data_IF_894687536347
#
_entry.id   IF_894687536347
#
_cell.length_a   1.000
_cell.length_b   1.000
_cell.length_c   1.000
_cell.angle_alpha   90.00
_cell.angle_beta   90.00
_cell.angle_gamma   90.00
#
_symmetry.space_group_name_H-M   'P 1'
#
loop_
_entity.id
_entity.type
_entity.pdbx_description
1 polymer ?
#
# COMPACT_ATOMS: atom_id res chain seq x y z
N UNK A 1 -24.81 12.65 11.78
CA UNK A 1 -24.47 13.18 10.18
C UNK A 1 -25.26 14.28 10.43
N UNK A 2 -23.96 14.94 9.42
CA UNK A 2 -23.94 16.44 8.95
C UNK A 2 -25.11 16.66 7.94
N UNK A 3 -26.01 17.92 8.06
CA UNK A 3 -26.90 18.25 7.48
C UNK A 3 -26.91 18.59 5.94
N UNK A 4 -28.08 18.88 4.87
CA UNK A 4 -28.05 18.30 3.99
C UNK A 4 -28.19 19.92 3.22
N UNK A 5 -28.99 20.39 3.49
CA UNK A 5 -29.26 21.35 2.98
C UNK A 5 -28.41 23.07 2.48
N UNK A 6 -26.83 22.82 2.59
CA UNK A 6 -25.87 23.38 2.13
C UNK A 6 -24.80 23.20 1.53
N UNK A 7 -25.14 22.58 -0.16
CA UNK A 7 -23.54 22.93 -0.64
C UNK A 7 -22.76 24.16 -0.59
N UNK A 8 -21.52 23.89 -0.64
CA UNK A 8 -20.44 24.94 -0.60
C UNK A 8 -20.32 25.26 -2.02
N UNK A 9 -20.99 27.04 -1.81
CA UNK A 9 -21.03 27.65 -3.33
C UNK A 9 -20.07 27.16 -4.15
N UNK A 10 -19.13 27.03 -5.61
CA UNK A 10 -18.27 27.42 -6.33
C UNK A 10 -17.99 28.74 -6.34
N UNK A 11 -17.03 29.55 -6.19
CA UNK A 11 -16.44 30.62 -6.24
C UNK A 11 -16.63 30.86 -7.68
N UNK A 12 -17.23 31.58 -8.54
CA UNK A 12 -17.15 31.84 -10.15
C UNK A 12 -15.93 32.50 -10.50
N UNK A 13 -14.94 32.67 -11.25
CA UNK A 13 -14.34 33.41 -11.54
C UNK A 13 -14.41 33.68 -13.08
N UNK A 14 -14.18 34.98 -13.45
CA UNK A 14 -14.87 36.00 -14.22
C UNK A 14 -14.24 35.65 -15.88
N UNK A 15 -15.31 35.51 -17.34
CA UNK A 15 -14.85 34.99 -18.39
C UNK A 15 -13.20 35.95 -18.79
N UNK A 16 -12.70 35.31 -19.95
CA UNK A 16 -11.30 36.20 -20.41
C UNK A 16 -11.38 36.47 -21.29
N UNK A 17 -11.32 38.16 -21.58
CA UNK A 17 -11.50 38.68 -22.72
C UNK A 17 -11.00 40.09 -23.28
N UNK A 18 -9.71 40.61 -22.16
CA UNK A 18 -9.18 41.93 -22.49
C UNK A 18 -7.45 41.75 -22.31
N UNK A 19 -6.36 42.17 -23.12
CA UNK A 19 -5.06 42.09 -23.22
C UNK A 19 -4.79 42.69 -22.21
N UNK A 20 -3.32 42.25 -21.11
CA UNK A 20 -3.35 42.66 -19.87
C UNK A 20 -2.82 44.33 -20.43
N UNK A 21 -2.70 45.37 -19.40
CA UNK A 21 -1.85 46.66 -19.67
C UNK A 21 -0.78 46.62 -18.77
N UNK A 22 0.59 47.13 -18.80
CA UNK A 22 1.22 47.46 -18.04
C UNK A 22 0.69 48.09 -16.47
N UNK A 23 -0.15 48.75 -16.72
CA UNK A 23 -0.82 49.69 -15.27
C UNK A 23 -1.68 48.15 -14.40
N UNK A 24 -2.07 46.75 -15.15
CA UNK A 24 -2.45 45.83 -13.99
C UNK A 24 -1.57 45.01 -13.41
N UNK A 25 0.20 45.81 -13.66
CA UNK A 25 0.80 45.26 -12.59
C UNK A 25 0.27 45.72 -10.40
N UNK A 26 -0.01 46.34 -10.41
CA UNK A 26 -0.67 47.23 -9.61
C UNK A 26 -2.03 45.98 -8.95
N UNK A 27 -2.92 45.64 -9.69
CA UNK A 27 -3.90 44.80 -9.68
C UNK A 27 -3.43 43.24 -9.00
N UNK A 28 -1.95 42.81 -9.79
CA UNK A 28 -1.94 41.37 -9.05
C UNK A 28 -0.73 41.35 -8.10
N UNK A 29 -0.93 42.65 -7.43
CA UNK A 29 -0.36 42.87 -5.67
C UNK A 29 -0.91 43.20 -5.10
N UNK A 30 -2.07 43.17 -5.11
CA UNK A 30 -3.37 43.59 -4.37
C UNK A 30 -4.20 41.61 -4.32
N UNK A 31 -3.75 41.32 -5.58
CA UNK A 31 -4.30 39.42 -5.06
C UNK A 31 -3.67 38.49 -4.34
N UNK A 32 -2.07 38.78 -4.70
CA UNK A 32 -1.28 37.90 -3.87
C UNK A 32 -1.63 38.16 -1.90
N UNK A 33 -1.53 39.80 -1.50
CA UNK A 33 -1.80 40.21 0.07
C UNK A 33 -3.09 39.20 0.44
N UNK A 34 -4.07 40.00 -0.11
CA UNK A 34 -5.34 39.14 -0.07
C UNK A 34 -5.57 37.89 0.30
N UNK A 35 -4.84 36.88 -0.73
CA UNK A 35 -4.68 35.74 -0.71
C UNK A 35 -4.38 35.33 0.60
N UNK A 36 -3.21 35.58 0.96
CA UNK A 36 -1.94 35.01 1.96
C UNK A 36 -2.38 35.52 3.38
N UNK A 37 -3.55 36.34 3.36
CA UNK A 37 -4.45 37.04 4.71
C UNK A 37 -5.54 35.57 5.04
N UNK A 38 -5.85 35.49 3.99
CA UNK A 38 -7.38 34.33 3.94
C UNK A 38 -6.43 33.07 4.19
N UNK A 39 -5.55 32.72 4.37
CA UNK A 39 -4.53 31.39 4.30
C UNK A 39 -3.91 31.32 5.32
N UNK A 40 -3.97 32.14 6.03
CA UNK A 40 -2.71 32.30 7.20
C UNK A 40 -3.41 32.71 8.70
N UNK A 41 -4.60 33.08 8.81
CA UNK A 41 -5.54 33.08 9.97
C UNK A 41 -6.39 32.58 10.27
N UNK A 42 -6.53 31.92 10.88
CA UNK A 42 -7.81 31.11 12.13
C UNK A 42 -8.96 31.85 11.88
N UNK A 43 -10.08 31.44 11.49
CA UNK A 43 -11.32 31.00 10.90
C UNK A 43 -12.41 32.38 11.74
N UNK A 44 -11.35 33.30 12.58
CA UNK A 44 -11.92 35.07 13.00
C UNK A 44 -11.67 35.89 12.07
N UNK A 45 -11.02 35.58 10.82
CA UNK A 45 -10.90 36.99 9.81
C UNK A 45 -10.26 36.21 8.61
N UNK A 46 -12.28 35.56 8.04
CA UNK A 46 -12.22 35.26 6.65
C UNK A 46 -12.70 36.17 6.19
N UNK A 47 -11.78 37.20 5.35
CA UNK A 47 -12.43 38.69 3.92
C UNK A 47 -12.74 37.98 3.05
N UNK A 48 -13.42 37.83 2.86
CA UNK A 48 -13.86 37.39 1.69
C UNK A 48 -13.78 38.32 0.49
N UNK A 49 -13.18 37.86 -0.53
CA UNK A 49 -12.93 39.08 -1.51
C UNK A 49 -13.87 40.03 -1.90
N UNK A 50 -14.88 39.15 -1.95
CA UNK A 50 -16.41 39.71 -2.41
C UNK A 50 -16.73 40.57 -1.85
N UNK A 51 -15.93 40.42 -0.25
CA UNK A 51 -16.28 41.64 0.23
C UNK A 51 -15.72 43.32 0.31
N UNK A 52 -14.50 43.00 0.41
CA UNK A 52 -13.33 43.79 -0.31
C UNK A 52 -13.70 44.55 -1.32
N UNK A 53 -14.35 43.94 -2.40
CA UNK A 53 -14.84 44.47 -3.29
C UNK A 53 -16.00 45.61 -2.68
N UNK A 54 -16.76 45.18 -1.96
CA UNK A 54 -17.87 45.82 -1.83
C UNK A 54 -17.41 47.00 -0.81
N UNK A 55 -16.14 47.66 -0.41
CA UNK A 55 -15.78 48.58 0.82
C UNK A 55 -15.55 49.74 0.25
N UNK A 56 -15.72 50.73 0.38
CA UNK A 56 -15.21 52.29 -0.05
C UNK A 56 -13.48 52.13 0.32
N UNK A 57 -13.37 53.27 -0.76
CA UNK A 57 -11.59 52.80 -1.04
C UNK A 57 -10.69 52.96 0.27
N UNK A 58 -11.67 53.82 1.08
CA UNK A 58 -10.72 54.56 2.47
C UNK A 58 -11.29 53.32 3.60
N UNK A 59 -12.68 52.67 3.59
CA UNK A 59 -12.56 51.34 4.32
C UNK A 59 -11.60 49.95 3.85
N UNK A 60 -10.86 49.99 2.28
CA UNK A 60 -10.38 49.03 1.65
C UNK A 60 -9.08 49.38 2.59
N UNK A 61 -8.49 50.74 2.18
CA UNK A 61 -7.31 51.34 2.70
C UNK A 61 -7.61 51.10 4.46
N UNK A 62 -8.06 50.92 5.02
CA UNK A 62 -7.97 50.60 6.21
C UNK A 62 -8.11 49.11 7.13
N UNK A 63 -8.78 48.63 6.51
CA UNK A 63 -9.09 46.76 6.30
C UNK A 63 -7.35 46.13 6.21
N UNK A 64 -6.84 47.02 5.04
CA UNK A 64 -5.36 46.61 4.72
C UNK A 64 -4.77 47.02 5.31
N UNK A 65 -4.59 48.24 5.62
CA UNK A 65 -3.48 48.36 7.07
C UNK A 65 -4.23 47.84 8.60
N UNK A 66 -4.81 47.40 8.75
CA UNK A 66 -4.92 46.51 9.73
C UNK A 66 -4.65 45.00 9.54
N UNK A 67 -4.48 44.36 8.46
CA UNK A 67 -4.28 43.17 7.46
C UNK A 67 -3.06 43.34 7.87
N UNK A 68 -2.03 44.55 7.54
CA UNK A 68 -0.92 44.65 7.18
C UNK A 68 0.22 44.96 9.02
N UNK A 69 -0.54 45.33 9.68
CA UNK A 69 0.13 45.11 11.33
C UNK A 69 -0.36 44.08 11.78
N UNK A 70 -1.69 42.84 11.36
CA UNK A 70 -1.37 41.87 12.25
C UNK A 70 -0.56 40.96 11.58
N UNK A 71 -0.25 41.23 9.99
CA UNK A 71 0.80 39.81 9.69
C UNK A 71 2.20 40.61 9.61
N UNK A 72 2.06 41.59 10.23
CA UNK A 72 3.62 42.10 10.57
C UNK A 72 4.09 41.80 12.41
N UNK A 73 2.95 41.90 12.76
CA UNK A 73 2.79 41.30 14.68
C UNK A 73 2.84 39.72 14.20
N UNK A 74 2.26 38.97 13.69
CA UNK A 74 2.14 37.77 13.94
C UNK A 74 2.85 36.65 13.28
N UNK A 75 2.82 37.31 12.06
CA UNK A 75 3.34 36.11 10.32
C UNK A 75 4.81 36.30 10.15
N UNK A 76 5.33 37.48 10.65
CA UNK A 76 6.94 37.52 9.95
C UNK A 76 7.58 37.14 10.69
N UNK A 77 7.96 35.79 11.14
CA UNK A 77 8.79 35.33 11.67
C UNK A 77 9.67 34.73 11.50
N UNK A 78 11.21 35.19 10.82
CA UNK A 78 12.12 34.81 9.65
C UNK A 78 12.55 33.22 10.44
N UNK A 79 13.16 32.73 11.86
CA UNK A 79 13.20 31.50 12.34
C UNK A 79 12.04 30.46 12.07
N UNK A 80 10.67 30.69 11.88
CA UNK A 80 9.74 29.81 11.31
C UNK A 80 9.47 29.74 9.92
N UNK A 81 9.92 30.78 9.07
CA UNK A 81 10.34 30.20 7.18
C UNK A 81 11.42 29.44 7.30
N UNK A 82 12.20 29.70 8.13
CA UNK A 82 13.62 28.89 7.66
C UNK A 82 13.00 27.53 8.39
N UNK A 83 12.57 27.09 9.51
CA UNK A 83 12.49 26.29 10.23
C UNK A 83 11.23 25.13 8.84
N UNK A 84 10.46 26.32 7.97
CA UNK A 84 9.82 25.31 7.35
C UNK A 84 10.36 25.07 5.97
N UNK A 85 11.37 25.96 5.39
CA UNK A 85 12.40 25.44 5.03
C UNK A 85 13.34 24.68 5.20
N UNK A 86 13.48 24.20 5.80
CA UNK A 86 14.02 22.75 6.62
C UNK A 86 13.22 22.07 6.47
N UNK A 87 12.08 21.92 6.93
CA UNK A 87 11.25 20.66 6.92
C UNK A 87 10.48 20.83 5.33
N UNK A 88 11.18 21.09 4.42
CA UNK A 88 10.68 20.95 2.77
C UNK A 88 11.69 19.93 2.08
N UNK A 89 10.76 18.69 1.65
CA UNK A 89 11.73 17.72 0.33
C UNK A 89 11.14 17.39 -0.46
N UNK A 90 11.58 16.52 -1.42
CA UNK A 90 11.02 15.62 -2.58
C UNK A 90 10.47 14.25 -1.54
N UNK A 91 10.52 13.63 -0.89
CA UNK A 91 10.61 12.96 0.32
C UNK A 91 10.25 12.97 1.49
N UNK A 92 9.10 12.44 2.33
CA UNK A 92 8.83 12.65 3.50
C UNK A 92 8.81 11.19 4.13
N UNK A 93 9.49 11.21 5.39
CA UNK A 93 10.02 10.06 6.08
C UNK A 93 8.63 9.63 6.88
N UNK A 94 8.07 10.80 7.18
CA UNK A 94 6.70 10.29 8.10
C UNK A 94 5.60 9.91 7.66
N UNK A 95 5.63 9.13 6.07
CA UNK A 95 4.84 8.21 5.30
C UNK A 95 4.89 6.97 5.37
N UNK A 96 6.54 6.61 6.05
CA UNK A 96 6.69 5.37 5.96
C UNK A 96 6.01 4.80 7.84
N UNK A 97 7.17 5.87 8.72
CA UNK A 97 6.85 5.81 10.10
C UNK A 97 6.03 7.24 10.50
N UNK A 98 5.03 7.23 11.02
CA UNK A 98 4.36 9.24 11.66
C UNK A 98 5.35 9.21 13.10
N UNK A 99 5.82 8.37 13.87
CA UNK A 99 6.68 8.96 14.62
C UNK A 99 7.95 9.51 14.50
N UNK A 100 8.62 9.56 13.10
CA UNK A 100 9.83 9.98 12.79
C UNK A 100 9.45 11.68 12.79
N UNK A 101 10.65 12.31 13.92
CA UNK A 101 10.62 13.53 13.93
C UNK A 101 11.91 13.86 13.59
N UNK A 102 12.34 15.77 13.90
CA UNK A 102 13.65 16.29 13.98
C UNK A 102 13.60 16.54 12.38
N UNK A 103 14.72 17.28 12.50
CA UNK A 103 15.41 17.87 10.61
C UNK A 103 15.38 16.64 9.71
N UNK A 104 15.35 15.33 10.06
CA UNK A 104 15.55 14.23 9.13
C UNK A 104 14.09 13.70 9.04
N UNK A 105 13.01 14.23 8.65
CA UNK A 105 12.11 14.03 8.39
C UNK A 105 11.45 14.43 7.21
N UNK A 106 12.49 14.71 5.97
CA UNK A 106 12.23 14.84 4.92
C UNK A 106 13.54 14.94 4.19
N UNK A 107 13.81 14.11 2.46
CA UNK A 107 14.90 13.90 1.94
C UNK A 107 14.53 14.85 0.69
N UNK A 108 15.77 15.13 0.61
CA UNK A 108 15.85 15.89 -1.43
C UNK A 108 16.76 15.25 -1.84
N UNK A 109 15.94 14.31 -2.61
CA UNK A 109 16.56 13.22 -3.58
C UNK A 109 15.98 13.64 -5.09
N UNK A 110 17.50 14.31 -5.99
CA UNK A 110 17.14 14.31 -7.30
C UNK A 110 17.43 12.88 -8.24
N UNK A 111 16.60 12.02 -8.44
CA UNK A 111 16.58 10.54 -8.91
C UNK A 111 17.20 10.84 -10.17
N UNK A 112 18.45 10.23 -10.48
CA UNK A 112 19.38 10.34 -12.22
C UNK A 112 18.09 10.01 -13.10
N UNK A 113 17.86 10.81 -14.00
CA UNK A 113 17.30 10.01 -15.50
C UNK A 113 15.66 10.38 -15.44
N UNK A 114 15.56 11.43 -14.13
CA UNK A 114 14.23 12.08 -13.96
C UNK A 114 14.18 13.34 -15.30
N UNK A 115 13.14 13.27 -16.42
CA UNK A 115 13.10 14.40 -16.90
C UNK A 115 12.43 15.67 -16.37
N UNK A 116 11.90 15.33 -15.14
CA UNK A 116 11.28 16.63 -14.28
C UNK A 116 11.74 16.82 -12.67
N UNK A 117 12.29 18.04 -12.37
CA UNK A 117 12.91 18.06 -11.01
C UNK A 117 11.52 17.77 -10.37
N UNK A 118 11.74 17.22 -9.11
CA UNK A 118 10.63 16.88 -8.02
C UNK A 118 10.46 18.12 -7.36
N UNK A 119 9.07 18.33 -7.12
CA UNK A 119 8.33 19.14 -5.94
C UNK A 119 8.58 19.23 -4.94
N UNK A 120 9.11 20.54 -4.28
CA UNK A 120 9.39 20.16 -2.95
C UNK A 120 7.98 20.39 -1.73
N UNK A 121 7.81 19.44 -0.89
CA UNK A 121 7.03 19.68 -0.08
C UNK A 121 6.91 19.84 1.32
N UNK A 122 6.14 20.67 2.39
CA UNK A 122 6.19 20.19 3.75
C UNK A 122 5.87 19.32 4.32
N UNK A 123 7.11 18.79 5.34
CA UNK A 123 6.84 18.08 6.35
C UNK A 123 7.11 18.83 7.48
N UNK A 124 6.34 19.78 8.39
CA UNK A 124 5.82 20.57 9.36
C UNK A 124 4.88 19.85 10.75
N UNK A 125 5.65 20.70 12.13
CA UNK A 125 4.48 20.77 13.12
C UNK A 125 3.23 21.25 12.62
N UNK A 126 1.92 21.27 13.20
CA UNK A 126 0.86 21.88 12.68
C UNK A 126 0.80 23.57 13.11
N UNK A 127 1.39 23.75 13.95
CA UNK A 127 1.78 24.93 14.74
C UNK A 127 1.82 26.19 13.50
N UNK A 128 3.22 25.57 12.77
CA UNK A 128 3.77 26.29 11.87
C UNK A 128 3.51 25.80 10.36
N UNK A 129 2.53 25.10 9.75
CA UNK A 129 1.38 25.44 8.62
C UNK A 129 1.49 26.37 8.17
N UNK A 130 0.71 27.02 8.71
CA UNK A 130 -0.05 28.49 7.88
C UNK A 130 1.52 28.98 7.05
N UNK A 131 2.56 29.33 7.83
CA UNK A 131 3.53 29.42 6.79
C UNK A 131 3.90 28.56 6.00
N UNK A 132 3.89 27.15 5.92
CA UNK A 132 4.42 26.29 4.37
C UNK A 132 3.10 26.28 3.64
N UNK A 133 2.08 27.17 4.22
CA UNK A 133 0.93 27.69 2.96
C UNK A 133 1.52 28.74 2.19
N UNK A 134 1.77 29.52 2.88
CA UNK A 134 2.62 31.27 1.86
C UNK A 134 3.57 30.36 1.04
N UNK A 135 4.38 29.24 1.10
CA UNK A 135 5.70 29.82 0.65
C UNK A 135 5.25 28.60 -0.59
N UNK A 136 4.39 27.22 -0.11
CA UNK A 136 4.24 26.14 -1.08
C UNK A 136 3.15 26.03 -1.75
N UNK A 137 1.93 26.93 -1.29
CA UNK A 137 0.80 27.32 -2.20
C UNK A 137 1.10 28.21 -3.44
N UNK A 138 1.02 26.83 -4.66
CA UNK A 138 0.93 27.41 -6.33
C UNK A 138 0.27 28.67 -6.44
N UNK A 139 0.91 29.62 -6.77
CA UNK A 139 0.40 31.10 -7.29
C UNK A 139 -0.38 31.02 -8.80
N UNK A 140 -1.14 31.32 -9.28
CA UNK A 140 -1.62 31.35 -10.24
C UNK A 140 -1.99 33.20 -11.00
N UNK A 141 -1.07 32.97 -11.99
CA UNK A 141 -0.85 34.45 -12.72
C UNK A 141 -1.56 34.51 -14.11
N UNK A 142 -1.95 35.31 -14.06
CA UNK A 142 -3.09 35.71 -15.38
C UNK A 142 -2.38 35.75 -16.19
N UNK A 143 -2.85 34.96 -17.30
CA UNK A 143 -1.91 34.96 -19.03
C UNK A 143 -1.05 33.97 -18.93
N UNK A 144 -0.72 33.09 -17.90
CA UNK A 144 0.08 32.48 -17.75
C UNK A 144 -0.30 30.75 -17.62
N UNK A 145 0.28 29.89 -18.77
CA UNK A 145 0.19 28.85 -17.90
C UNK A 145 1.14 28.00 -17.18
N UNK A 146 0.69 27.49 -16.17
CA UNK A 146 1.44 26.97 -14.79
C UNK A 146 1.29 27.58 -13.74
N UNK A 147 0.97 26.42 -12.60
CA UNK A 147 1.09 27.21 -11.24
C UNK A 147 2.25 26.84 -10.41
N UNK A 148 3.17 27.79 -10.36
CA UNK A 148 4.21 27.71 -9.39
C UNK A 148 4.24 28.35 -8.16
N UNK A 149 4.80 27.64 -6.82
CA UNK A 149 4.99 28.26 -5.40
C UNK A 149 6.34 29.20 -4.97
N UNK A 150 6.20 29.99 -4.07
CA UNK A 150 7.31 31.03 -4.12
C UNK A 150 9.35 29.76 -4.27
N UNK A 151 8.88 28.36 -3.34
CA UNK A 151 9.62 27.54 -3.96
C UNK A 151 10.38 26.99 -4.96
N UNK A 152 9.15 27.07 -5.71
CA UNK A 152 9.22 26.90 -7.04
C UNK A 152 9.98 27.70 -7.88
N UNK A 153 10.27 29.02 -7.39
CA UNK A 153 10.44 30.05 -8.38
C UNK A 153 12.18 30.33 -7.90
N UNK A 154 11.71 29.87 -6.82
CA UNK A 154 13.42 29.53 -6.27
C UNK A 154 14.23 28.89 -6.45
N UNK A 155 13.64 27.45 -6.91
CA UNK A 155 14.03 26.63 -7.35
C UNK A 155 14.63 26.63 -8.84
N UNK A 156 13.60 26.60 -9.85
CA UNK A 156 13.61 26.91 -10.87
C UNK A 156 13.01 28.59 -11.37
N UNK A 157 14.14 29.67 -11.39
CA UNK A 157 13.86 31.00 -11.08
C UNK A 157 13.11 31.13 -13.14
N UNK A 158 12.25 32.10 -13.38
CA UNK A 158 11.90 32.79 -14.71
C UNK A 158 11.43 33.70 -14.67
N UNK A 159 11.06 34.36 -15.75
CA UNK A 159 11.25 36.22 -16.13
C UNK A 159 10.20 36.84 -15.10
N UNK A 160 9.22 35.89 -14.23
CA UNK A 160 8.15 36.59 -13.01
C UNK A 160 9.22 36.77 -11.75
N UNK A 161 10.16 35.68 -11.30
CA UNK A 161 10.54 35.53 -10.02
C UNK A 161 10.85 36.74 -9.69
N UNK A 162 11.68 37.49 -9.98
CA UNK A 162 12.07 38.54 -9.78
C UNK A 162 10.93 39.40 -8.41
N UNK A 163 9.53 39.52 -9.73
CA UNK A 163 8.67 40.42 -9.15
C UNK A 163 7.97 39.73 -7.93
N UNK A 164 8.05 38.11 -7.92
CA UNK A 164 7.52 37.18 -6.57
C UNK A 164 7.80 37.45 -5.51
N UNK A 165 9.44 37.80 -5.86
CA UNK A 165 10.23 37.77 -4.76
C UNK A 165 10.14 38.88 -4.05
N UNK A 166 10.32 39.96 -4.63
CA UNK A 166 9.92 41.57 -4.54
C UNK A 166 8.82 41.52 -3.78
N UNK A 167 7.71 41.29 -4.57
CA UNK A 167 6.21 41.15 -3.32
C UNK A 167 6.57 40.69 -2.19
N UNK A 168 7.02 39.28 -2.17
CA UNK A 168 6.95 38.60 -0.91
C UNK A 168 7.75 39.55 0.23
N UNK A 169 9.53 39.92 -0.54
CA UNK A 169 10.03 40.66 0.54
C UNK A 169 9.31 42.47 1.15
N UNK A 170 8.02 42.87 0.50
CA UNK A 170 7.38 43.69 0.63
C UNK A 170 6.17 43.67 1.42
N UNK A 171 5.84 42.07 1.76
CA UNK A 171 4.94 41.71 2.89
C UNK A 171 5.40 40.54 3.72
N UNK A 172 6.68 40.66 3.27
CA UNK A 172 7.67 39.85 4.84
C UNK A 172 8.68 40.53 4.73
N UNK A 173 9.90 40.33 5.83
CA UNK A 173 10.90 40.67 5.70
C UNK A 173 11.78 40.06 4.73
N UNK A 174 12.98 41.12 3.49
CA UNK A 174 13.57 40.60 2.89
C UNK A 174 14.90 39.34 3.37
N UNK A 175 14.28 39.44 4.84
CA UNK A 175 15.72 38.45 5.86
C UNK A 175 15.26 37.06 5.55
N UNK A 176 13.32 37.12 6.00
CA UNK A 176 12.72 35.47 5.68
C UNK A 176 13.07 34.94 4.32
N UNK A 177 12.65 35.79 3.26
CA UNK A 177 12.97 35.53 1.41
C UNK A 177 14.52 34.71 1.67
N UNK A 178 15.68 35.50 2.71
CA UNK A 178 16.61 35.32 1.92
C UNK A 178 17.47 33.75 2.61
N UNK A 179 16.65 33.67 4.07
CA UNK A 179 16.63 32.62 4.58
C UNK A 179 15.97 31.24 4.10
N UNK A 180 14.84 31.50 3.40
CA UNK A 180 13.85 30.77 2.76
C UNK A 180 15.25 29.95 1.31
N UNK A 181 15.25 31.13 0.50
CA UNK A 181 16.50 31.09 -0.65
C UNK A 181 17.94 29.96 0.07
N UNK A 182 18.42 30.54 0.96
CA UNK A 182 19.73 29.82 1.22
C UNK A 182 19.27 28.40 1.51
N UNK A 183 18.38 28.10 2.49
CA UNK A 183 17.87 26.66 2.95
C UNK A 183 17.49 25.78 1.87
N UNK A 184 16.88 26.52 1.02
CA UNK A 184 15.89 25.77 -0.43
C UNK A 184 17.13 25.27 -1.05
N UNK A 185 17.94 26.12 -1.81
CA UNK A 185 19.08 25.57 -2.68
C UNK A 185 20.52 25.20 -2.12
N UNK A 186 20.40 25.30 -1.01
CA UNK A 186 21.63 24.31 0.06
C UNK A 186 21.52 23.10 -0.11
N UNK A 187 22.53 22.23 -0.68
CA UNK A 187 22.17 20.70 -1.12
C UNK A 187 22.36 20.73 0.58
N UNK A 188 21.63 19.43 1.30
CA UNK A 188 21.51 18.68 2.38
C UNK A 188 22.60 17.87 2.25
N UNK A 189 23.06 17.27 3.44
CA UNK A 189 24.33 16.65 4.12
C UNK A 189 23.33 15.47 3.45
N UNK A 190 24.62 14.02 3.14
CA UNK A 190 23.49 12.81 3.02
C UNK A 190 22.76 11.97 4.76
N UNK A 191 21.75 11.93 4.74
CA UNK A 191 21.06 11.17 5.50
C UNK A 191 21.85 9.66 5.89
N UNK A 192 22.87 10.15 6.85
CA UNK A 192 23.95 9.08 7.27
C UNK A 192 23.42 8.16 8.48
N UNK A 193 22.17 8.37 8.87
CA UNK A 193 21.41 7.30 10.16
C UNK A 193 19.87 7.81 9.91
N UNK A 194 18.76 6.52 9.54
CA UNK A 194 17.82 6.40 9.99
C UNK A 194 17.65 6.39 11.90
N UNK A 195 17.61 7.38 12.54
CA UNK A 195 17.30 6.99 13.83
C UNK A 195 15.42 7.09 14.32
N UNK A 196 15.92 5.87 14.94
CA UNK A 196 14.40 5.87 16.23
C UNK A 196 13.36 5.38 15.20
N UNK A 197 13.24 4.69 14.69
CA UNK A 197 11.90 4.66 13.80
C UNK A 197 11.91 3.18 12.79
N UNK A 198 10.95 2.38 13.27
CA UNK A 198 10.64 1.32 12.27
C UNK A 198 10.57 1.15 11.05
N UNK A 199 11.71 1.71 10.05
CA UNK A 199 11.37 1.85 8.72
C UNK A 199 11.41 0.14 7.74
N UNK A 200 10.92 -0.21 7.35
CA UNK A 200 10.93 -1.35 6.76
C UNK A 200 12.21 -1.13 5.62
N UNK A 201 13.18 -2.50 5.67
CA UNK A 201 14.35 -2.54 5.67
C UNK A 201 14.38 -4.21 4.60
N UNK A 202 14.84 -3.78 3.25
CA UNK A 202 14.43 -5.07 2.41
C UNK A 202 15.99 -5.47 1.90
N UNK A 203 16.47 -6.65 2.33
CA UNK A 203 17.43 -7.21 2.23
C UNK A 203 17.59 -7.88 0.49
N UNK A 204 18.36 -7.36 -0.42
CA UNK A 204 18.85 -7.77 -1.43
C UNK A 204 20.13 -8.13 -1.84
N UNK A 205 20.66 -8.95 -2.75
CA UNK A 205 21.98 -9.29 -2.98
C UNK A 205 23.21 -7.97 -3.72
N UNK A 206 23.94 -8.17 -2.55
CA UNK A 206 24.97 -7.08 -3.35
C UNK A 206 26.02 -7.96 -4.37
N UNK A 207 26.37 -6.87 -6.29
CA UNK A 207 27.35 -6.81 -6.74
C UNK A 207 28.49 -7.47 -6.14
N UNK A 208 29.05 -6.98 -5.47
CA UNK A 208 30.08 -7.35 -4.60
C UNK A 208 30.22 -8.87 -3.38
N UNK A 209 29.35 -9.36 -2.87
CA UNK A 209 28.54 -10.36 -2.11
C UNK A 209 28.20 -9.70 -0.99
N UNK A 210 27.47 -10.12 -0.37
CA UNK A 210 26.87 -10.11 1.11
C UNK A 210 25.29 -9.29 0.47
N UNK A 211 24.69 -8.67 1.38
CA UNK A 211 23.26 -8.20 1.52
C UNK A 211 23.42 -6.54 1.63
N UNK A 212 22.60 -6.20 0.07
CA UNK A 212 22.12 -4.59 0.36
C UNK A 212 21.45 -4.26 1.03
N UNK A 213 21.51 -3.41 2.03
CA UNK A 213 20.13 -2.95 2.95
C UNK A 213 19.18 -1.89 2.12
N UNK A 214 17.57 -1.52 1.70
CA UNK A 214 17.27 -0.58 0.76
C UNK A 214 16.23 -0.68 1.75
N UNK A 215 15.72 0.47 1.91
CA UNK A 215 14.54 1.38 2.86
C UNK A 215 13.77 2.15 1.57
N UNK A 216 12.86 1.38 0.90
CA UNK A 216 11.76 1.58 0.04
C UNK A 216 11.28 3.42 0.45
N UNK A 217 11.25 4.32 -0.03
CA UNK A 217 10.59 5.59 0.20
C UNK A 217 10.11 6.43 -1.05
N UNK A 218 8.93 6.09 -0.88
CA UNK A 218 7.92 7.12 -2.68
C UNK A 218 8.35 8.74 -2.07
N UNK A 219 8.85 9.40 -3.37
CA UNK A 219 8.50 10.71 -3.35
C UNK A 219 7.26 10.85 -3.43
N UNK A 220 6.99 11.97 -2.87
CA UNK A 220 5.48 13.16 -2.64
C UNK A 220 4.46 12.93 -3.73
N UNK A 221 5.54 13.77 -4.79
CA UNK A 221 5.20 13.90 -6.49
C UNK A 221 4.27 12.70 -6.85
N UNK A 222 4.81 11.42 -6.95
CA UNK A 222 4.53 10.21 -7.32
C UNK A 222 3.44 9.98 -6.38
N UNK A 223 3.12 10.04 -5.32
CA UNK A 223 1.90 9.72 -4.54
C UNK A 223 1.12 10.78 -4.98
N UNK A 224 0.66 11.99 -5.26
CA UNK A 224 0.22 13.20 -5.48
C UNK A 224 -0.43 12.68 -7.05
N UNK A 225 0.60 12.53 -8.24
CA UNK A 225 0.46 12.14 -9.28
C UNK A 225 -0.62 10.75 -9.86
N UNK A 226 -0.26 9.75 -8.60
CA UNK A 226 -0.67 8.88 -8.70
C UNK A 226 -2.70 9.08 -7.72
N UNK A 227 -2.36 9.75 -6.72
CA UNK A 227 -3.76 9.86 -6.49
C UNK A 227 -4.56 10.50 -7.66
N UNK A 228 -4.45 11.43 -8.82
CA UNK A 228 -5.05 11.92 -9.74
C UNK A 228 -5.37 11.87 -10.57
N UNK A 229 -4.29 10.55 -10.84
CA UNK A 229 -4.48 9.89 -12.04
C UNK A 229 -6.09 8.57 -11.68
N UNK A 230 -5.55 7.42 -10.33
CA UNK A 230 -6.08 6.48 -10.18
C UNK A 230 -7.39 6.77 -9.08
N UNK A 231 -7.50 7.88 -8.44
CA UNK A 231 -8.74 7.99 -7.54
C UNK A 231 -9.96 8.32 -8.25
N UNK A 232 -11.32 7.83 -8.57
CA UNK A 232 -11.74 7.84 -8.88
C UNK A 232 -13.05 9.25 -8.89
N UNK A 233 -12.96 10.01 -9.79
CA UNK A 233 -13.66 11.59 -9.41
C UNK A 233 -15.05 10.89 -9.21
N UNK A 234 -15.80 12.03 -8.19
CA UNK A 234 -17.11 11.79 -7.96
C UNK A 234 -17.92 11.55 -9.11
N UNK A 235 -18.56 10.02 -9.30
CA UNK A 235 -19.47 10.17 -10.04
C UNK A 235 -19.38 8.93 -11.13
N UNK A 236 -17.62 9.21 -11.17
CA UNK A 236 -17.19 8.22 -11.98
C UNK A 236 -16.97 6.36 -11.34
N UNK A 237 -17.79 5.61 -11.80
CA UNK A 237 -16.95 4.20 -11.39
C UNK A 237 -16.20 3.65 -11.26
N UNK A 238 -15.99 2.82 -10.32
CA UNK A 238 -14.70 2.30 -9.74
C UNK A 238 -13.70 1.94 -11.01
N UNK A 239 -12.52 2.23 -11.12
CA UNK A 239 -12.01 1.83 -12.66
C UNK A 239 -11.09 0.42 -11.99
N UNK A 240 -10.60 0.77 -10.67
CA UNK A 240 -9.15 -0.43 -10.37
C UNK A 240 -9.74 -0.08 -8.90
N UNK A 241 -9.41 -1.98 -8.20
CA UNK A 241 -10.12 -1.99 -6.71
C UNK A 241 -8.95 -1.43 -5.98
N UNK A 242 -9.13 -0.41 -4.81
CA UNK A 242 -8.48 0.53 -4.36
C UNK A 242 -8.55 -0.23 -3.20
N UNK A 243 -7.41 -0.03 -2.11
CA UNK A 243 -7.85 -0.28 -0.03
C UNK A 243 -7.33 0.89 0.47
N UNK A 244 -7.78 1.37 1.52
CA UNK A 244 -7.91 2.64 2.30
C UNK A 244 -7.03 2.02 3.77
N UNK A 245 -5.88 3.00 3.36
CA UNK A 245 -4.49 2.56 4.58
C UNK A 245 -4.76 3.99 4.90
N UNK A 246 -5.39 3.81 6.61
CA UNK A 246 -4.85 5.21 7.42
C UNK A 246 -3.35 5.14 7.89
N UNK A 247 -2.70 6.08 7.69
CA UNK A 247 -1.42 6.03 8.05
C UNK A 247 -1.37 6.92 9.44
N UNK A 248 -1.87 7.19 10.27
CA UNK A 248 -2.34 8.04 11.52
C UNK A 248 -3.58 9.10 11.39
N UNK A 249 -4.53 9.16 13.01
CA UNK A 249 -5.45 9.65 12.94
C UNK A 249 -5.18 11.21 12.78
N UNK A 250 -3.68 11.71 13.10
CA UNK A 250 -3.70 13.15 12.44
C UNK A 250 -2.76 13.16 11.52
N UNK A 251 -3.13 13.09 10.45
CA UNK A 251 -2.78 13.52 9.17
C UNK A 251 -2.25 14.98 8.93
N UNK A 252 -2.63 15.81 9.39
CA UNK A 252 -1.95 17.36 9.12
C UNK A 252 -0.28 17.37 10.56
N UNK A 253 0.32 15.88 11.15
CA UNK A 253 1.18 16.18 11.30
C UNK A 253 2.34 15.05 10.77
N UNK A 254 1.77 14.44 9.46
CA UNK A 254 2.38 13.94 8.41
C UNK A 254 2.90 15.07 7.56
N UNK A 255 2.42 15.74 7.25
CA UNK A 255 2.45 16.85 6.04
C UNK A 255 0.98 17.64 5.65
N UNK A 256 1.44 19.14 5.74
CA UNK A 256 0.17 19.73 5.51
C UNK A 256 -0.39 19.53 3.65
N UNK A 257 1.05 19.44 2.78
CA UNK A 257 0.26 18.71 1.70
C UNK A 257 -0.12 17.37 1.17
N UNK A 258 -0.47 16.63 2.51
CA UNK A 258 -1.02 15.26 1.90
C UNK A 258 -2.42 15.36 3.04
N UNK A 259 -3.63 15.79 2.67
CA UNK A 259 -4.77 15.73 2.95
C UNK A 259 -5.59 14.25 2.42
N UNK A 260 -6.31 13.64 3.79
CA UNK A 260 -7.15 12.09 3.13
C UNK A 260 -6.37 11.08 3.58
N UNK A 261 -7.04 9.92 3.28
CA UNK A 261 -6.89 8.86 3.19
C UNK A 261 -5.75 8.60 2.29
N UNK A 262 -4.78 7.40 2.43
CA UNK A 262 -3.48 6.83 1.25
C UNK A 262 -4.80 5.90 1.13
N UNK A 263 -3.91 5.86 -0.81
CA UNK A 263 -5.39 4.72 -0.90
C UNK A 263 -3.88 3.47 -1.56
N UNK A 264 -4.32 2.43 -2.03
CA UNK A 264 -3.32 1.13 -2.51
C UNK A 264 -3.93 0.34 -3.42
N UNK A 265 -3.07 -0.13 -4.32
CA UNK A 265 -4.25 -1.24 -5.27
C UNK A 265 -4.12 -1.88 -4.48
N UNK A 266 -5.70 -2.83 -4.47
CA UNK A 266 -5.46 -4.02 -4.07
C UNK A 266 -5.12 -5.52 -4.72
N UNK A 267 -4.84 -5.84 -4.20
CA UNK A 267 -3.80 -7.22 -4.77
C UNK A 267 -4.86 -8.16 -4.99
N UNK A 268 -5.45 -8.33 -6.08
CA UNK A 268 -6.19 -9.62 -6.24
C UNK A 268 -4.65 -11.36 -6.06
N UNK A 269 -4.70 -11.92 -5.14
CA UNK A 269 -4.43 -12.85 -5.46
C UNK A 269 -4.91 -13.82 -6.26
N UNK A 270 -4.41 -15.00 -7.13
CA UNK A 270 -5.16 -15.68 -7.99
C UNK A 270 -5.78 -16.74 -7.10
N UNK A 271 -6.80 -17.08 -7.20
CA UNK A 271 -7.65 -18.25 -6.35
C UNK A 271 -6.76 -19.20 -6.10
N UNK A 272 -6.71 -19.19 -4.96
CA UNK A 272 -6.00 -20.69 -4.17
C UNK A 272 -6.26 -21.69 -4.68
N UNK A 273 -5.53 -22.62 -5.06
CA UNK A 273 -5.86 -24.70 -5.58
C UNK A 273 -6.22 -24.68 -4.48
N UNK A 274 -7.47 -25.32 -4.65
CA UNK A 274 -8.10 -26.44 -3.52
C UNK A 274 -6.91 -27.36 -3.34
N UNK A 275 -7.08 -28.01 -2.29
CA UNK A 275 -5.50 -29.01 -1.94
C UNK A 275 -5.78 -30.31 -2.91
N UNK A 276 -6.97 -30.62 -3.25
CA UNK A 276 -6.71 -31.85 -4.33
C UNK A 276 -5.81 -31.23 -5.53
N UNK A 277 -6.30 -30.20 -5.67
CA UNK A 277 -5.53 -29.61 -7.12
C UNK A 277 -3.80 -29.52 -6.86
N UNK A 278 -3.83 -28.95 -5.57
CA UNK A 278 -2.55 -28.61 -5.04
C UNK A 278 -1.76 -29.58 -5.29
N UNK A 279 -2.09 -30.86 -4.61
CA UNK A 279 -1.63 -32.41 -4.60
C UNK A 279 -1.35 -33.10 -5.38
N UNK A 280 -2.02 -32.74 -6.66
CA UNK A 280 -2.01 -33.44 -7.85
C UNK A 280 -0.87 -32.48 -8.64
N UNK A 281 -0.65 -31.12 -8.34
CA UNK A 281 0.64 -30.44 -9.03
C UNK A 281 1.52 -30.82 -8.53
N UNK A 282 1.85 -30.92 -7.17
CA UNK A 282 2.83 -31.01 -6.48
C UNK A 282 3.68 -32.50 -7.00
N UNK A 283 2.92 -33.52 -7.06
CA UNK A 283 3.14 -34.71 -7.52
C UNK A 283 3.74 -35.04 -8.73
N UNK A 284 2.96 -34.01 -9.72
CA UNK A 284 3.80 -33.26 -11.40
C UNK A 284 5.28 -32.75 -10.96
N UNK A 285 4.67 -32.42 -10.28
CA UNK A 285 6.30 -31.40 -9.95
C UNK A 285 7.19 -32.41 -9.54
N UNK A 286 7.09 -33.66 -8.63
CA UNK A 286 8.28 -34.51 -8.70
C UNK A 286 7.87 -34.90 -6.84
N UNK A 287 6.98 -34.49 -6.38
CA UNK A 287 6.66 -34.89 -5.27
C UNK A 287 5.80 -36.22 -4.54
N UNK A 288 5.52 -36.47 -3.81
CA UNK A 288 4.92 -37.74 -3.33
C UNK A 288 3.42 -37.49 -4.18
N UNK A 289 3.25 -39.33 -4.35
CA UNK A 289 2.25 -39.90 -4.44
C UNK A 289 0.76 -39.53 -3.41
N UNK A 290 -0.35 -38.55 -3.70
CA UNK A 290 -1.09 -37.97 -2.49
C UNK A 290 -1.91 -39.31 -2.28
N UNK A 291 -1.85 -39.60 -0.67
CA UNK A 291 -2.72 -40.18 0.22
C UNK A 291 -4.28 -40.44 -0.16
N UNK A 292 -5.39 -40.90 0.21
CA UNK A 292 -6.49 -40.72 0.18
C UNK A 292 -6.94 -40.31 1.07
N UNK A 293 -7.98 -38.91 1.08
CA UNK A 293 -8.48 -38.31 1.90
C UNK A 293 -9.43 -39.20 2.98
N UNK A 294 -9.05 -38.74 4.17
CA UNK A 294 -9.20 -40.23 5.03
C UNK A 294 -10.78 -39.46 6.04
N UNK A 295 -11.92 -39.71 5.46
CA UNK A 295 -13.13 -39.17 5.24
C UNK A 295 -13.64 -40.57 6.68
N UNK A 296 -14.62 -40.09 7.56
CA UNK A 296 -15.13 -41.54 8.31
C UNK A 296 -15.84 -42.12 8.23
N UNK A 297 -16.00 -42.71 6.50
CA UNK A 297 -16.83 -44.02 5.86
C UNK A 297 -15.01 -45.15 6.14
N UNK A 298 -14.13 -44.40 5.40
CA UNK A 298 -12.69 -45.28 4.59
C UNK A 298 -12.02 -45.08 5.97
N UNK A 299 -12.57 -44.64 7.27
CA UNK A 299 -11.63 -44.66 8.59
C UNK A 299 -12.01 -46.09 9.10
N UNK A 300 -13.53 -46.38 9.37
CA UNK A 300 -14.19 -47.08 9.85
C UNK A 300 -14.04 -48.60 9.03
N UNK A 301 -14.08 -48.62 7.78
CA UNK A 301 -13.84 -49.64 7.03
C UNK A 301 -12.91 -50.46 7.38
N UNK A 302 -11.67 -49.43 7.53
CA UNK A 302 -10.37 -49.74 7.67
C UNK A 302 -9.58 -50.94 8.74
N UNK A 303 -10.32 -49.80 10.05
CA UNK A 303 -10.51 -49.82 11.04
C UNK A 303 -11.15 -51.85 11.23
N UNK A 304 -12.70 -51.75 10.69
CA UNK A 304 -13.29 -53.13 10.81
C UNK A 304 -12.51 -53.88 10.23
N UNK A 305 -11.64 -53.75 9.28
CA UNK A 305 -11.05 -54.37 8.22
C UNK A 305 -9.66 -55.16 9.10
N UNK A 306 -8.78 -54.28 10.31
CA UNK A 306 -7.95 -54.93 11.04
C UNK A 306 -8.67 -55.21 12.12
N UNK A 307 -9.73 -55.18 12.42
CA UNK A 307 -10.38 -55.88 13.80
C UNK A 307 -10.85 -57.33 13.08
N UNK A 308 -11.34 -57.57 12.13
CA UNK A 308 -11.71 -58.91 11.47
C UNK A 308 -10.63 -60.04 10.78
N UNK A 309 -9.15 -59.50 10.41
CA UNK A 309 -7.91 -59.58 10.07
C UNK A 309 -7.73 -60.47 11.74
N UNK A 310 -6.83 -59.41 12.51
CA UNK A 310 -7.01 -59.78 13.88
C UNK A 310 -7.66 -60.82 14.45
N UNK A 311 -8.81 -61.09 14.51
CA UNK A 311 -9.74 -62.17 14.66
C UNK A 311 -9.86 -63.67 14.51
N UNK A 312 -9.11 -63.66 13.07
CA UNK A 312 -9.21 -64.81 12.34
C UNK A 312 -7.61 -64.95 12.55
N UNK A 313 -6.45 -64.34 12.67
CA UNK A 313 -5.52 -64.70 12.92
C UNK A 313 -4.97 -65.15 14.20
N UNK A 314 -5.87 -64.79 15.24
CA UNK A 314 -5.43 -65.01 16.69
C UNK A 314 -6.67 -66.31 17.08
N UNK A 315 -7.28 -66.44 16.74
CA UNK A 315 -8.71 -67.28 17.23
C UNK A 315 -9.11 -68.58 16.51
N UNK A 316 -7.81 -69.69 15.97
CA UNK A 316 -8.45 -71.24 15.58
C UNK A 316 -9.45 -71.36 15.57
N UNK A 317 -10.48 -71.42 16.87
CA UNK A 317 -11.50 -71.77 16.93
C UNK A 317 -12.82 -70.72 16.66
N UNK A 318 -12.40 -69.43 16.23
CA UNK A 318 -13.39 -68.59 15.75
C UNK A 318 -13.55 -68.32 14.13
N UNK A 319 -12.63 -68.65 13.34
CA UNK A 319 -11.86 -69.09 11.92
C UNK A 319 -13.22 -69.58 10.86
N UNK A 320 -14.38 -69.57 10.69
CA UNK A 320 -15.20 -69.20 9.99
C UNK A 320 -14.93 -69.60 8.61
N UNK A 321 -15.38 -70.25 7.51
CA UNK A 321 -15.05 -70.12 5.99
C UNK A 321 -16.11 -68.49 5.78
N UNK A 322 -17.39 -68.27 6.34
CA UNK A 322 -17.70 -66.84 6.09
C UNK A 322 -17.01 -65.77 6.17
N UNK A 323 -16.34 -65.50 7.75
CA UNK A 323 -15.96 -64.75 8.12
C UNK A 323 -14.26 -64.61 6.95
N UNK A 324 -13.70 -65.50 6.59
CA UNK A 324 -12.64 -65.52 5.99
C UNK A 324 -13.64 -64.85 4.24
N UNK A 325 -14.55 -65.63 3.54
CA UNK A 325 -14.71 -65.18 2.92
C UNK A 325 -15.58 -63.41 2.90
N UNK A 326 -15.44 -62.92 4.40
CA UNK A 326 -15.90 -61.56 4.42
C UNK A 326 -14.76 -60.82 4.49
N UNK A 327 -14.03 -61.11 5.05
CA UNK A 327 -12.19 -60.01 4.85
C UNK A 327 -12.02 -60.53 3.42
N UNK A 328 -11.87 -61.41 2.89
CA UNK A 328 -11.35 -60.98 1.42
C UNK A 328 -12.28 -60.33 0.48
N UNK A 329 -13.87 -60.22 0.60
CA UNK A 329 -14.36 -59.12 0.18
C UNK A 329 -14.49 -57.86 0.76
N UNK A 330 -14.27 -57.48 1.98
CA UNK A 330 -13.65 -56.21 2.24
C UNK A 330 -12.62 -55.78 2.09
N UNK A 331 -11.51 -56.66 1.73
CA UNK A 331 -10.31 -56.31 1.12
C UNK A 331 -10.43 -55.83 -0.09
N UNK A 332 -11.08 -57.02 -0.87
CA UNK A 332 -11.37 -56.49 -2.65
C UNK A 332 -11.84 -55.44 -2.63
N UNK A 333 -13.20 -54.61 -2.25
CA UNK A 333 -13.44 -53.45 -1.87
C UNK A 333 -12.08 -52.33 -1.80
N UNK A 334 -11.93 -52.33 -0.58
CA UNK A 334 -10.83 -51.59 -0.43
C UNK A 334 -9.34 -51.35 -1.19
N UNK A 335 -9.16 -52.24 -1.95
CA UNK A 335 -8.33 -52.27 -3.46
C UNK A 335 -8.64 -51.70 -4.47
N UNK A 336 -10.21 -51.75 -4.68
CA UNK A 336 -10.74 -51.16 -5.57
C UNK A 336 -11.19 -49.64 -5.45
N UNK A 337 -11.26 -49.37 -4.30
CA UNK A 337 -11.33 -48.42 -3.86
C UNK A 337 -9.78 -47.80 -3.83
N UNK A 338 -9.15 -47.70 -3.76
CA UNK A 338 -7.70 -47.50 -4.21
C UNK A 338 -7.31 -47.35 -5.74
N UNK A 339 -7.98 -48.30 -6.21
CA UNK A 339 -7.04 -48.11 -7.57
C UNK A 339 -7.74 -47.16 -8.41
N UNK A 340 -9.45 -46.92 -8.40
CA UNK A 340 -10.02 -45.50 -8.36
C UNK A 340 -9.15 -44.24 -8.17
N UNK A 341 -8.91 -44.07 -7.38
CA UNK A 341 -7.93 -42.68 -6.46
C UNK A 341 -6.76 -42.97 -7.33
N UNK A 342 -6.31 -44.08 -7.55
CA UNK A 342 -5.18 -44.13 -8.17
C UNK A 342 -4.90 -43.53 -9.53
N UNK A 343 -5.92 -44.52 -10.42
CA UNK A 343 -6.29 -43.94 -11.99
C UNK A 343 -6.87 -42.39 -11.58
N UNK A 344 -7.62 -42.10 -10.77
CA UNK A 344 -7.81 -40.67 -11.00
C UNK A 344 -7.31 -39.26 -10.87
N UNK A 345 -5.78 -39.24 -9.82
CA UNK A 345 -4.93 -39.13 -10.00
C UNK A 345 -4.26 -39.47 -10.76
N UNK A 346 -3.82 -40.17 -12.00
CA UNK A 346 -3.16 -40.47 -13.11
C UNK A 346 -3.95 -39.90 -14.15
N UNK A 347 -5.39 -39.73 -14.49
CA UNK A 347 -5.97 -38.89 -15.41
C UNK A 347 -5.79 -37.27 -15.14
N UNK A 348 -5.82 -36.92 -13.39
CA UNK A 348 -5.70 -35.84 -13.57
C UNK A 348 -4.39 -35.39 -14.19
N UNK A 349 -3.39 -36.34 -13.52
CA UNK A 349 -1.56 -35.36 -13.58
C UNK A 349 -1.37 -35.65 -15.36
N UNK A 350 -2.12 -36.60 -16.37
CA UNK A 350 -1.91 -36.65 -17.56
C UNK A 350 -2.41 -35.21 -18.29
N UNK A 351 -3.54 -34.34 -17.80
CA UNK A 351 -4.03 -33.71 -17.76
C UNK A 351 -3.61 -32.37 -18.04
N UNK A 352 -2.42 -32.56 -16.66
CA UNK A 352 -1.84 -30.98 -16.62
C UNK A 352 0.06 -31.60 -16.87
N UNK A 353 -0.06 -32.62 -17.42
CA UNK A 353 1.61 -33.29 -18.17
C UNK A 353 1.46 -34.26 -18.93
N UNK A 354 1.17 -34.23 -20.07
CA UNK A 354 1.38 -35.56 -20.83
C UNK A 354 1.79 -36.55 -20.97
N UNK A 355 3.15 -35.98 -20.59
CA UNK A 355 4.35 -37.04 -19.88
C UNK A 355 4.56 -37.54 -18.82
N UNK A 356 3.63 -37.57 -18.36
CA UNK A 356 3.79 -37.81 -16.42
C UNK A 356 3.81 -39.03 -16.32
N UNK A 357 4.62 -39.87 -15.64
CA UNK A 357 4.79 -41.06 -15.35
C UNK A 357 4.86 -41.19 -13.62
N UNK A 358 3.78 -41.63 -13.03
CA UNK A 358 3.78 -41.96 -11.74
C UNK A 358 5.07 -42.15 -11.03
N UNK A 359 5.42 -42.14 -10.25
CA UNK A 359 6.78 -42.39 -9.30
C UNK A 359 6.30 -43.96 -8.63
N UNK A 360 7.12 -45.04 -8.26
CA UNK A 360 6.80 -45.87 -7.20
C UNK A 360 6.14 -45.53 -5.99
N UNK A 361 5.33 -46.59 -5.23
CA UNK A 361 4.57 -45.92 -4.08
C UNK A 361 4.39 -47.34 -3.55
N UNK A 362 4.38 -47.27 -1.99
CA UNK A 362 3.64 -48.27 -1.47
C UNK A 362 1.61 -48.06 -1.27
N UNK A 363 0.94 -48.80 -1.79
CA UNK A 363 -0.24 -48.61 -1.79
C UNK A 363 -0.97 -48.45 -0.67
N UNK A 364 0.08 -49.39 0.56
CA UNK A 364 -0.51 -49.53 1.76
C UNK A 364 -0.49 -47.68 2.67
N UNK A 365 0.44 -47.35 2.22
CA UNK A 365 0.59 -45.83 2.79
C UNK A 365 -0.31 -44.93 2.18
N UNK A 366 -1.00 -44.86 1.24
CA UNK A 366 -1.65 -43.89 0.46
C UNK A 366 -3.34 -44.43 1.27
N UNK A 367 -3.44 -45.72 1.35
CA UNK A 367 -5.06 -46.13 2.35
C UNK A 367 -4.80 -45.55 3.83
N UNK A 368 -3.29 -45.13 4.47
CA UNK A 368 -3.13 -45.37 5.85
C UNK A 368 -2.93 -43.36 5.90
N UNK A 369 -3.48 -42.74 4.89
CA UNK A 369 -3.28 -41.07 4.67
C UNK A 369 -4.09 -40.50 6.12
N UNK A 370 -3.67 -39.38 6.30
CA UNK A 370 -4.79 -38.40 7.18
C UNK A 370 -3.66 -38.35 8.85
N UNK A 371 -4.47 -38.22 9.40
CA UNK A 371 -4.44 -38.01 11.08
C UNK A 371 -5.22 -38.96 11.62
N UNK A 372 -4.65 -40.07 12.65
CA UNK A 372 -5.48 -41.15 13.16
C UNK A 372 -5.48 -40.52 14.69
N UNK A 373 -6.67 -40.93 15.73
CA UNK A 373 -6.92 -40.56 16.99
C UNK A 373 -6.02 -41.67 17.91
N UNK A 374 -6.23 -43.18 17.22
CA UNK A 374 -5.25 -43.73 18.00
C UNK A 374 -4.20 -44.51 17.03
N UNK A 375 -3.03 -44.74 17.75
CA UNK A 375 -1.79 -45.09 17.12
C UNK A 375 -2.21 -46.69 16.72
N UNK A 376 -2.54 -47.21 18.10
CA UNK A 376 -2.97 -49.12 18.11
C UNK A 376 -3.57 -49.09 16.99
N UNK A 377 -4.51 -48.52 16.75
CA UNK A 377 -5.41 -48.87 15.64
C UNK A 377 -4.68 -48.57 14.37
N UNK A 378 -3.90 -47.95 14.33
CA UNK A 378 -3.26 -47.45 13.14
C UNK A 378 -2.10 -48.19 12.45
N UNK A 379 -1.38 -49.26 13.92
CA UNK A 379 -0.59 -49.85 13.87
C UNK A 379 -1.18 -51.27 13.31
N UNK A 380 -2.38 -51.96 13.92
CA UNK A 380 -3.38 -52.86 13.55
C UNK A 380 -3.82 -52.77 11.87
N UNK A 381 -4.14 -52.16 11.65
CA UNK A 381 -4.93 -51.64 10.44
C UNK A 381 -3.64 -51.82 9.04
N UNK A 382 -2.28 -51.31 9.75
CA UNK A 382 -0.94 -51.05 9.00
C UNK A 382 -0.83 -53.01 9.00
N UNK A 383 -0.97 -53.52 9.72
CA UNK A 383 -0.27 -54.87 10.05
C UNK A 383 -1.08 -55.96 9.12
N UNK A 384 -2.53 -55.36 8.65
CA UNK A 384 -3.76 -56.11 7.97
C UNK A 384 -3.55 -55.96 6.75
N UNK A 385 -3.29 -54.31 6.03
CA UNK A 385 -3.14 -54.49 5.46
C UNK A 385 -2.06 -55.00 4.45
N UNK A 386 -1.08 -55.14 5.33
CA UNK A 386 0.66 -55.84 5.22
C UNK A 386 0.88 -57.20 5.54
N UNK A 387 -0.59 -58.06 5.40
CA UNK A 387 -0.75 -59.48 5.43
C UNK A 387 -0.42 -60.11 3.98
N UNK A 388 0.06 -60.84 3.57
CA UNK A 388 0.22 -61.60 2.53
C UNK A 388 -0.81 -62.09 1.93
N UNK A 389 -1.85 -61.79 2.33
CA UNK A 389 -3.81 -61.88 1.61
C UNK A 389 -3.66 -60.66 1.17
N UNK A 390 -3.68 -59.69 1.44
CA UNK A 390 -4.19 -58.05 1.16
C UNK A 390 -2.80 -57.91 0.24
N UNK A 391 -2.06 -58.40 -0.02
CA UNK A 391 -0.84 -58.02 -0.81
C UNK A 391 -1.03 -58.74 -2.10
N UNK A 392 -1.83 -59.92 -2.10
CA UNK A 392 -2.03 -61.03 -3.11
C UNK A 392 -3.31 -60.17 -3.89
N UNK A 393 -4.26 -59.77 -3.18
CA UNK A 393 -5.37 -58.54 -4.40
C UNK A 393 -4.59 -57.88 -4.40
N UNK A 394 -3.70 -56.66 -3.95
CA UNK A 394 -3.03 -55.85 -4.82
C UNK A 394 -2.78 -55.77 -6.09
N UNK A 395 -1.81 -57.36 -5.59
CA UNK A 395 -0.80 -57.91 -6.81
C UNK A 395 -1.89 -58.10 -8.16
N UNK A 396 -2.88 -58.97 -7.74
CA UNK A 396 -4.26 -59.50 -8.80
C UNK A 396 -4.52 -57.85 -9.11
N UNK A 397 -4.69 -56.58 -9.02
CA UNK A 397 -5.14 -55.04 -9.39
C UNK A 397 -3.78 -54.31 -9.98
N UNK A 398 -2.48 -54.93 -10.38
CA UNK A 398 -1.38 -54.69 -10.80
C UNK A 398 -0.84 -53.53 -9.92
N UNK A 399 -0.83 -53.41 -8.53
CA UNK A 399 -0.44 -52.43 -7.41
C UNK A 399 0.00 -53.00 -6.74
#
# INVERSE_FOLDING_TARGET
MPDPEHPPTPLAFHDAGQPYREEDAGQVFFDIRAVLVDIALPKRVSVNAAHLDSLSEEDRASAIEVMRTTIEAELDKPATFLAVAQGSGTHILKLLNSSVAGENNVLRLAPAGVNRRQRYLPSVNAAITPYAKIIHRPIAIIGREGNKSLVDHIVEPDEVSPVIFESFSRAFSPESLELIRTEILEPRTEVTALYGANFPIVYGPSPEGGDIQITPISSLHSLNVFRRAVLPSPGSGERVSLANQELSAKPQNISSAISGRRYRFMARFPRPLNENDASVRRMVMGSHVPSMTMDQTLQDLLIHYGKLHRKIDSEEDFSNRSMRAGLARLGAYLVEMLHTHIEDLRESALALDPNFKMREFDPVNLLLGGSWKDKDERIRVRSALSAPGFRKLLAERGL
#
